data_IF_441652836339
#
_entry.id   IF_441652836339
#
_cell.length_a   1.000
_cell.length_b   1.000
_cell.length_c   1.000
_cell.angle_alpha   90.00
_cell.angle_beta   90.00
_cell.angle_gamma   90.00
#
_symmetry.space_group_name_H-M   'P 1'
#
loop_
_entity.id
_entity.type
_entity.pdbx_description
1 polymer ?
#
# COMPACT_ATOMS: atom_id res chain seq x y z
N UNK A 1 18.96 -3.38 -4.85
CA UNK A 1 18.52 -1.87 -5.74
C UNK A 1 16.97 -1.80 -4.48
N UNK A 2 16.98 -0.91 -3.53
CA UNK A 2 16.03 -1.00 -2.65
C UNK A 2 15.21 0.01 -3.21
N UNK A 3 14.01 -0.18 -4.26
CA UNK A 3 12.88 0.57 -4.59
C UNK A 3 12.14 1.22 -3.18
N UNK A 4 11.71 2.18 -2.70
CA UNK A 4 10.71 3.16 -1.81
C UNK A 4 9.36 2.23 -1.56
N UNK A 5 9.32 2.02 -0.30
CA UNK A 5 8.53 1.58 0.36
C UNK A 5 7.30 1.73 0.71
N UNK A 6 6.25 2.28 0.08
CA UNK A 6 4.67 2.99 0.64
C UNK A 6 4.22 2.35 0.76
N UNK A 7 3.58 2.21 2.77
CA UNK A 7 2.83 1.35 2.75
C UNK A 7 1.35 2.47 2.82
N UNK A 8 0.51 2.60 1.55
CA UNK A 8 -0.38 3.29 2.16
C UNK A 8 -1.60 2.37 2.36
N UNK A 9 -2.70 2.87 2.73
CA UNK A 9 -3.70 1.69 2.82
C UNK A 9 -4.98 2.59 2.83
N UNK A 10 -6.04 2.16 1.88
CA UNK A 10 -7.04 2.78 1.55
C UNK A 10 -8.76 2.32 2.38
N UNK A 11 -8.97 2.18 3.33
CA UNK A 11 -10.01 1.19 3.78
C UNK A 11 -11.43 2.20 3.11
N UNK A 12 -11.19 1.42 1.94
CA UNK A 12 -12.55 2.01 1.72
C UNK A 12 -13.48 1.57 -0.01
N UNK A 13 -14.70 1.33 0.18
CA UNK A 13 -15.81 0.88 -1.01
C UNK A 13 -14.97 1.39 -2.10
N UNK A 14 -14.35 2.51 -2.26
CA UNK A 14 -14.01 3.55 -3.49
C UNK A 14 -13.06 2.22 -4.98
N UNK A 15 -13.51 2.60 -6.06
CA UNK A 15 -12.36 1.85 -6.80
C UNK A 15 -10.61 2.27 -6.59
N UNK A 16 -10.14 1.13 -6.82
CA UNK A 16 -8.52 1.40 -7.01
C UNK A 16 -8.01 2.91 -7.29
N UNK A 17 -8.50 3.15 -8.10
CA UNK A 17 -8.21 4.16 -8.79
C UNK A 17 -7.93 5.57 -7.33
N UNK A 18 -9.06 5.17 -6.57
CA UNK A 18 -9.20 6.66 -5.63
C UNK A 18 -8.33 6.24 -4.69
N UNK A 19 -7.66 5.27 -4.11
CA UNK A 19 -6.72 4.76 -3.34
C UNK A 19 -5.08 5.20 -3.39
N UNK A 20 -5.43 4.97 -5.08
CA UNK A 20 -4.05 5.30 -5.68
C UNK A 20 -4.02 6.79 -6.10
N UNK A 21 -4.49 7.34 -6.28
CA UNK A 21 -4.84 9.50 -6.06
C UNK A 21 -4.61 9.80 -4.72
N UNK A 22 -5.16 9.07 -3.47
CA UNK A 22 -4.85 9.65 -2.57
C UNK A 22 -3.36 9.13 -1.57
N UNK A 23 -2.68 8.19 -2.28
CA UNK A 23 -1.48 7.65 -1.59
C UNK A 23 -0.69 8.40 -2.54
N UNK A 24 -0.63 8.77 -3.70
CA UNK A 24 0.27 9.88 -4.31
C UNK A 24 -0.12 11.19 -4.26
N UNK A 25 -0.89 11.57 -3.98
CA UNK A 25 -1.23 13.02 -3.06
C UNK A 25 -0.57 12.96 -1.51
N UNK A 26 -0.72 12.01 -0.91
CA UNK A 26 -0.29 12.20 0.38
C UNK A 26 1.67 11.92 0.68
N UNK A 27 2.34 11.39 -0.68
CA UNK A 27 3.93 11.44 -1.39
C UNK A 27 4.14 12.69 -1.44
N UNK A 28 3.32 13.65 -2.17
CA UNK A 28 3.79 14.83 -2.52
C UNK A 28 4.09 14.22 -4.18
N UNK A 29 4.32 13.43 -4.70
CA UNK A 29 4.79 13.00 -5.61
C UNK A 29 3.75 13.59 -7.02
N UNK A 30 4.37 14.31 -7.86
CA UNK A 30 4.22 15.62 -9.27
C UNK A 30 3.58 14.84 -9.87
N UNK A 31 3.05 15.20 -10.52
CA UNK A 31 2.27 14.78 -11.74
C UNK A 31 3.17 14.15 -12.80
N UNK A 32 3.81 14.76 -13.03
CA UNK A 32 5.31 14.47 -13.62
C UNK A 32 6.21 12.81 -13.50
N UNK A 33 5.90 12.63 -12.26
CA UNK A 33 7.21 11.51 -11.20
C UNK A 33 5.73 10.16 -11.55
N UNK A 34 4.66 10.12 -12.04
CA UNK A 34 3.15 9.45 -11.95
C UNK A 34 3.98 9.12 -12.88
N UNK A 35 4.00 9.20 -13.78
CA UNK A 35 4.77 7.81 -15.50
C UNK A 35 5.73 7.46 -15.05
N UNK A 36 6.41 7.67 -13.96
CA UNK A 36 7.63 6.43 -13.77
C UNK A 36 7.38 5.08 -12.42
N UNK A 37 5.80 5.75 -11.72
CA UNK A 37 5.25 5.04 -11.15
C UNK A 37 5.02 3.52 -11.48
N UNK A 38 5.25 2.51 -11.29
CA UNK A 38 4.76 1.45 -11.20
C UNK A 38 3.63 0.54 -10.11
N UNK A 39 2.75 0.22 -10.44
CA UNK A 39 1.79 0.08 -9.40
C UNK A 39 1.78 -1.95 -9.38
N UNK A 40 2.55 -2.02 -8.42
CA UNK A 40 2.30 -4.06 -8.50
C UNK A 40 1.26 -4.83 -7.80
N UNK A 41 0.44 -5.17 -8.28
CA UNK A 41 -0.62 -6.39 -7.72
C UNK A 41 -0.75 -7.35 -8.02
N UNK A 42 -1.29 -8.17 -7.46
CA UNK A 42 -1.86 -10.08 -7.99
C UNK A 42 -3.10 -9.39 -9.18
N UNK A 43 -2.99 -10.98 -9.40
CA UNK A 43 -4.50 -10.88 -10.80
C UNK A 43 -5.80 -11.14 -9.85
N UNK A 44 -5.83 -10.19 -8.55
CA UNK A 44 -7.23 -10.30 -8.62
C UNK A 44 -7.77 -9.48 -9.19
N UNK A 45 -9.42 -9.78 -9.35
CA UNK A 45 -10.18 -9.50 -10.53
C UNK A 45 -10.85 -7.89 -10.83
N UNK A 46 -10.50 -7.32 -9.57
CA UNK A 46 -11.00 -6.01 -9.18
C UNK A 46 -9.55 -5.25 -10.36
N UNK A 47 -8.65 -5.49 -10.03
CA UNK A 47 -6.88 -4.93 -11.04
C UNK A 47 -6.90 -5.33 -12.32
N UNK A 48 -7.51 -6.53 -12.39
CA UNK A 48 -7.43 -7.30 -13.72
C UNK A 48 -8.51 -6.47 -14.75
N UNK A 49 -9.73 -6.02 -14.04
CA UNK A 49 -10.47 -5.30 -15.18
C UNK A 49 -10.27 -4.77 -15.52
N UNK A 50 -10.62 -4.23 -16.83
CA UNK A 50 -10.39 -3.19 -17.79
C UNK A 50 -10.45 -1.39 -17.66
N UNK A 51 -11.58 -1.15 -16.78
CA UNK A 51 -12.17 -0.06 -16.20
C UNK A 51 -11.22 0.44 -15.25
N UNK A 52 -9.90 -0.65 -14.68
CA UNK A 52 -9.30 -0.13 -13.80
C UNK A 52 -8.05 0.39 -14.08
N UNK A 53 -7.40 -0.79 -15.33
CA UNK A 53 -6.15 -0.63 -16.21
C UNK A 53 -6.57 0.87 -17.23
N UNK A 54 -7.98 0.88 -17.54
CA UNK A 54 -7.73 1.98 -18.42
C UNK A 54 -7.28 3.63 -17.78
N UNK A 55 -7.83 3.35 -16.14
CA UNK A 55 -7.55 4.67 -15.70
C UNK A 55 -6.12 4.66 -15.29
N UNK A 56 -5.48 3.64 -14.29
CA UNK A 56 -3.85 3.83 -14.39
C UNK A 56 -2.77 4.05 -15.81
N UNK A 57 -3.75 3.53 -16.63
CA UNK A 57 -2.43 4.16 -18.21
C UNK A 57 -3.66 5.54 -18.27
N UNK A 58 -4.33 6.52 -18.20
CA UNK A 58 -4.70 7.62 -18.01
C UNK A 58 -4.21 8.12 -17.44
N UNK A 59 -3.34 7.48 -16.14
CA UNK A 59 -2.52 8.53 -15.08
C UNK A 59 -0.83 8.11 -15.56
N UNK A 60 -0.88 7.37 -16.61
CA UNK A 60 1.04 7.12 -17.06
C UNK A 60 0.97 6.32 -16.19
N UNK A 61 0.64 5.29 -15.18
CA UNK A 61 0.73 4.28 -14.14
C UNK A 61 1.26 2.93 -14.56
N UNK A 62 2.34 2.48 -15.02
CA UNK A 62 2.33 0.98 -15.33
C UNK A 62 2.10 -0.36 -14.30
N UNK A 63 0.98 -0.98 -14.78
CA UNK A 63 0.57 -1.85 -13.84
C UNK A 63 1.50 -2.96 -14.20
N UNK A 64 2.18 -3.04 -13.17
CA UNK A 64 2.84 -4.88 -12.99
C UNK A 64 1.87 -6.11 -12.09
N UNK A 65 1.83 -6.96 -12.59
CA UNK A 65 0.95 -8.31 -11.89
C UNK A 65 1.91 -9.33 -12.19
N UNK A 66 1.36 -10.43 -10.46
CA UNK A 66 2.14 -10.80 -10.34
C UNK A 66 1.81 -12.41 -11.89
N UNK A 67 3.04 -13.01 -11.60
CA UNK A 67 3.12 -14.09 -12.88
C UNK A 67 1.83 -15.43 -11.78
N UNK A 68 1.31 -15.94 -12.66
CA UNK A 68 0.99 -16.83 -12.35
C UNK A 68 1.02 -17.63 -11.47
N UNK A 69 0.80 -18.29 -10.40
CA UNK A 69 1.49 -19.36 -9.66
C UNK A 69 3.09 -18.85 -8.67
N UNK A 70 3.05 -17.58 -8.65
CA UNK A 70 4.39 -17.34 -8.22
C UNK A 70 4.07 -16.13 -7.08
N UNK A 71 4.04 -17.17 -5.73
CA UNK A 71 3.70 -16.36 -4.15
C UNK A 71 4.54 -15.20 -3.92
N UNK A 72 6.08 -15.52 -4.70
CA UNK A 72 7.24 -14.21 -4.07
C UNK A 72 6.56 -12.60 -4.68
N UNK A 73 5.97 -12.58 -5.66
CA UNK A 73 5.50 -11.22 -6.13
C UNK A 73 4.39 -10.72 -5.25
N UNK A 74 3.54 -11.42 -3.89
CA UNK A 74 2.88 -11.29 -3.21
C UNK A 74 3.01 -11.14 -1.73
N UNK A 75 4.32 -11.48 -1.48
CA UNK A 75 5.04 -12.17 -0.31
C UNK A 75 5.18 -10.89 1.03
N UNK A 76 5.96 -10.18 0.30
CA UNK A 76 5.79 -8.60 1.19
C UNK A 76 4.72 -8.04 1.34
N UNK A 77 3.23 -7.88 0.50
CA UNK A 77 1.99 -7.12 0.90
C UNK A 77 1.06 -8.51 1.74
N UNK A 78 1.53 -9.71 1.64
CA UNK A 78 1.44 -10.41 2.42
C UNK A 78 1.88 -10.55 3.96
N UNK A 79 2.76 -10.53 4.07
CA UNK A 79 3.97 -10.30 5.06
C UNK A 79 2.86 -9.07 6.57
N UNK A 80 3.03 -7.81 5.03
CA UNK A 80 2.28 -7.02 5.89
C UNK A 80 1.06 -7.28 6.31
N UNK A 81 -0.26 -8.01 5.52
CA UNK A 81 -1.47 -8.05 6.39
C UNK A 81 -1.12 -9.23 7.76
N UNK A 82 -0.27 -9.94 7.33
CA UNK A 82 0.10 -11.15 9.02
C UNK A 82 -0.03 -9.67 9.87
N UNK A 83 1.22 -9.09 9.76
CA UNK A 83 1.44 -7.88 10.78
C UNK A 83 0.60 -7.40 11.55
N UNK A 84 -0.46 -6.66 10.28
CA UNK A 84 -1.30 -5.84 10.69
C UNK A 84 -2.93 -6.46 11.53
N UNK A 85 -2.95 -7.81 11.26
CA UNK A 85 -4.25 -8.71 11.38
C UNK A 85 -3.22 -9.11 12.93
N UNK A 86 -2.36 -9.31 13.44
CA UNK A 86 -1.49 -9.93 14.38
C UNK A 86 -1.27 -8.46 15.21
N UNK A 87 -0.63 -7.39 15.03
CA UNK A 87 -1.00 -6.13 15.82
C UNK A 87 -1.65 -5.15 16.63
N UNK A 88 -2.93 -5.37 15.33
CA UNK A 88 -4.43 -4.51 15.57
C UNK A 88 -5.46 -5.24 15.02
N UNK A 89 -5.70 -5.89 14.16
CA UNK A 89 -6.96 -6.44 13.87
C UNK A 89 -7.11 -7.76 14.91
N UNK A 90 -6.54 -8.54 15.30
CA UNK A 90 -7.19 -9.80 16.22
C UNK A 90 -7.37 -9.11 18.08
N UNK A 91 -7.13 -7.68 18.07
CA UNK A 91 -6.69 -6.94 19.32
C UNK A 91 -7.90 -6.50 19.14
N UNK A 92 -8.99 -5.80 17.99
CA UNK A 92 -9.99 -4.88 18.30
C UNK A 92 -11.35 -5.29 17.75
N UNK A 93 -12.31 -4.46 18.54
CA UNK A 93 -13.94 -4.54 17.90
C UNK A 93 -14.67 -3.73 17.85
N UNK A 94 -14.32 -3.46 16.40
CA UNK A 94 -14.90 -2.60 15.93
C UNK A 94 -16.45 -2.18 16.00
N UNK A 95 -17.77 -1.08 16.72
CA UNK A 95 -18.84 -0.95 16.14
C UNK A 95 -19.10 -0.66 15.19
N UNK A 96 -18.58 -0.30 14.50
CA UNK A 96 -18.62 0.19 13.01
C UNK A 96 -17.63 0.50 11.73
N UNK A 97 -17.80 0.09 10.76
CA UNK A 97 -17.04 0.46 9.99
C UNK A 97 -16.01 1.85 9.89
N UNK A 98 -16.66 3.16 10.48
CA UNK A 98 -15.88 4.41 10.22
C UNK A 98 -14.68 4.19 11.72
N UNK A 99 -14.96 3.02 12.61
CA UNK A 99 -13.90 2.88 13.89
C UNK A 99 -13.35 2.24 13.32
N UNK A 100 -13.10 1.40 12.44
CA UNK A 100 -11.93 0.37 11.92
C UNK A 100 -11.19 1.28 11.10
N UNK A 101 -12.00 2.12 9.82
CA UNK A 101 -11.35 2.87 9.10
C UNK A 101 -10.40 3.98 9.94
N UNK A 102 -10.71 4.45 10.72
CA UNK A 102 -9.79 5.54 11.95
C UNK A 102 -8.46 4.69 12.26
N UNK A 103 -9.32 3.30 12.96
CA UNK A 103 -7.79 2.45 13.89
C UNK A 103 -7.11 2.19 12.31
N UNK A 104 -7.27 1.72 11.60
CA UNK A 104 -6.56 0.91 10.23
C UNK A 104 -5.51 2.33 9.98
N UNK A 105 -6.08 3.70 9.78
CA UNK A 105 -5.33 4.92 9.57
C UNK A 105 -4.51 5.00 10.46
N UNK A 106 -4.60 5.16 11.54
CA UNK A 106 -3.46 5.90 12.85
C UNK A 106 -2.55 4.54 12.86
N UNK A 107 -3.03 3.26 12.90
CA UNK A 107 -1.83 2.33 12.63
C UNK A 107 -0.83 2.38 11.40
N UNK A 108 -1.37 2.81 10.61
CA UNK A 108 -0.24 2.96 9.46
C UNK A 108 0.62 3.78 9.30
N UNK A 109 -0.66 5.49 9.43
CA UNK A 109 0.14 6.29 9.45
C UNK A 109 1.11 6.64 10.46
N UNK A 110 0.84 6.25 11.50
CA UNK A 110 1.09 7.02 12.65
C UNK A 110 2.20 5.49 13.17
N UNK A 111 1.91 4.48 13.58
CA UNK A 111 2.70 3.25 13.87
C UNK A 111 3.33 2.66 12.91
N UNK A 112 3.11 2.13 12.02
CA UNK A 112 3.69 1.53 11.21
C UNK A 112 4.83 2.38 10.40
N UNK A 113 4.52 3.41 9.84
CA UNK A 113 4.99 4.17 8.95
C UNK A 113 6.69 4.61 9.23
N UNK A 114 6.03 5.44 10.89
CA UNK A 114 6.91 6.60 11.73
C UNK A 114 7.44 5.65 12.76
N UNK A 115 7.03 4.50 13.68
CA UNK A 115 7.31 4.14 14.75
C UNK A 115 7.73 2.68 14.47
N UNK A 116 7.34 1.77 13.78
CA UNK A 116 7.53 0.12 14.21
C UNK A 116 8.29 0.40 13.12
N UNK A 117 9.49 -0.54 13.75
CA UNK A 117 11.06 -1.17 13.60
C UNK A 117 11.07 -2.06 12.84
N UNK A 118 11.99 -2.59 11.85
CA UNK A 118 11.68 -3.59 10.68
C UNK A 118 13.17 -4.22 10.57
N UNK A 119 13.38 -5.33 10.69
CA UNK A 119 14.58 -6.12 11.49
C UNK A 119 15.54 -6.01 9.64
N UNK A 120 14.58 -5.83 8.61
CA UNK A 120 14.48 -5.87 7.24
C UNK A 120 15.39 -4.44 6.94
N UNK A 121 15.31 -3.66 7.53
CA UNK A 121 15.35 -1.84 7.21
C UNK A 121 16.24 -2.07 9.02
N UNK A 122 17.47 -2.82 8.62
CA UNK A 122 18.03 -1.92 10.19
C UNK A 122 17.81 -2.20 11.33
N UNK A 123 16.50 -2.14 11.56
CA UNK A 123 16.00 -1.88 12.60
C UNK A 123 15.53 -0.32 12.74
N UNK A 124 15.11 0.03 11.77
CA UNK A 124 14.36 1.51 11.34
C UNK A 124 13.13 1.40 10.69
N UNK A 125 12.57 2.31 10.76
CA UNK A 125 10.86 2.95 10.66
C UNK A 125 11.20 3.00 8.98
N UNK A 126 10.33 2.75 8.64
CA UNK A 126 9.77 2.85 7.08
C UNK A 126 10.31 4.76 7.12
N UNK A 127 9.51 5.28 7.36
CA UNK A 127 9.78 6.32 7.38
C UNK A 127 11.77 7.25 7.85
N UNK A 128 12.18 6.49 8.49
CA UNK A 128 13.51 6.72 8.91
C UNK A 128 14.07 6.20 7.58
N UNK A 129 13.80 5.10 7.33
CA UNK A 129 14.29 4.72 5.88
C UNK A 129 14.76 5.31 4.94
N UNK A 130 13.18 5.75 4.32
CA UNK A 130 13.81 6.59 3.37
C UNK A 130 14.54 8.11 3.53
N UNK A 131 14.90 8.78 5.04
CA UNK A 131 15.51 9.77 5.07
C UNK A 131 16.87 9.47 5.15
N UNK A 132 17.14 8.16 5.09
CA UNK A 132 19.00 7.81 5.39
C UNK A 132 18.96 7.59 3.92
N UNK A 133 18.16 7.58 3.04
CA UNK A 133 18.58 6.51 1.70
C UNK A 133 18.48 7.66 0.74
#
# INVERSE_FOLDING_TARGET
MLSKWVAGVVVSGAPVVNALRMAVNQEAVSNADLKELTLHSDRGSQYAREACQQVLTSMGITCSMSRKGNCWDNATIESFFATLKKELVYHERYKNRSEARSSLFEYIEVFYNRVRKHSALGYLSPAQFTQVT
#
